data_IF_684252516519
#
_entry.id   IF_684252516519
#
_cell.length_a   1.000
_cell.length_b   1.000
_cell.length_c   1.000
_cell.angle_alpha   90.00
_cell.angle_beta   90.00
_cell.angle_gamma   90.00
#
_symmetry.space_group_name_H-M   'P 1'
#
loop_
_entity.id
_entity.type
_entity.pdbx_description
1 polymer ?
#
# COMPACT_ATOMS: atom_id res chain seq x y z
N UNK A 1 -8.09 7.44 -20.40
CA UNK A 1 -7.70 7.69 -21.18
C UNK A 1 -6.19 7.34 -20.74
N UNK A 2 -5.63 6.16 -21.15
CA UNK A 2 -4.51 5.59 -20.99
C UNK A 2 -3.12 7.00 -21.17
N UNK A 3 -2.43 7.44 -20.82
CA UNK A 3 -1.25 8.22 -20.87
C UNK A 3 -0.08 7.92 -22.23
N UNK A 4 -0.05 8.95 -22.90
CA UNK A 4 0.73 8.74 -23.90
C UNK A 4 1.98 8.13 -23.67
N UNK A 5 2.67 7.26 -24.22
CA UNK A 5 3.84 6.41 -24.08
C UNK A 5 5.39 7.89 -23.47
N UNK A 6 4.96 8.84 -24.20
CA UNK A 6 5.97 9.91 -23.56
C UNK A 6 5.65 10.81 -22.45
N UNK A 7 4.34 10.84 -21.82
CA UNK A 7 4.02 10.69 -20.89
C UNK A 7 4.30 10.06 -19.86
N UNK A 8 4.10 8.89 -19.62
CA UNK A 8 4.60 7.31 -19.07
C UNK A 8 6.76 7.75 -18.49
N UNK A 9 7.37 8.30 -20.22
CA UNK A 9 8.90 7.82 -19.83
C UNK A 9 9.41 9.14 -18.89
N UNK A 10 8.17 10.51 -19.20
CA UNK A 10 8.42 11.77 -18.27
C UNK A 10 8.18 11.46 -16.93
N UNK A 11 7.35 10.82 -16.60
CA UNK A 11 6.88 10.37 -14.89
C UNK A 11 8.13 9.59 -14.38
N UNK A 12 8.31 8.61 -14.89
CA UNK A 12 9.58 7.54 -15.07
C UNK A 12 10.87 8.17 -14.51
N UNK A 13 11.06 9.41 -16.06
CA UNK A 13 12.18 10.52 -15.76
C UNK A 13 12.29 11.63 -14.52
N UNK A 14 10.81 12.18 -14.23
CA UNK A 14 11.41 12.55 -12.54
C UNK A 14 11.18 11.65 -11.78
N UNK A 15 10.70 10.61 -11.81
CA UNK A 15 11.04 9.60 -10.90
C UNK A 15 12.13 9.00 -10.41
N UNK A 16 12.87 8.40 -11.61
CA UNK A 16 14.61 8.10 -11.29
C UNK A 16 15.59 9.75 -11.13
N UNK A 17 15.43 10.61 -11.14
CA UNK A 17 16.09 11.75 -10.76
C UNK A 17 15.95 11.76 -9.66
N UNK A 18 14.47 11.90 -8.75
CA UNK A 18 13.94 11.75 -7.20
C UNK A 18 14.63 10.76 -7.00
N UNK A 19 15.17 9.32 -7.11
CA UNK A 19 15.51 8.37 -6.99
C UNK A 19 16.99 8.21 -6.62
N UNK A 20 17.83 9.12 -7.36
CA UNK A 20 18.91 9.27 -7.48
C UNK A 20 19.48 10.43 -6.65
N UNK A 21 18.84 11.61 -6.86
CA UNK A 21 19.03 12.47 -5.81
C UNK A 21 18.22 12.12 -4.35
N UNK A 22 18.01 11.24 -4.02
CA UNK A 22 17.36 10.89 -2.65
C UNK A 22 18.61 10.87 -1.15
N UNK A 23 19.65 10.92 -1.67
CA UNK A 23 20.42 11.17 -0.10
C UNK A 23 20.65 13.02 -0.41
N UNK A 24 20.57 13.90 -1.05
CA UNK A 24 20.18 15.41 -0.72
C UNK A 24 18.44 15.79 -0.03
N UNK A 25 18.64 16.85 0.61
CA UNK A 25 17.91 17.36 1.35
C UNK A 25 16.36 18.03 0.60
N UNK A 26 16.66 18.26 -1.10
CA UNK A 26 16.32 19.32 -2.09
C UNK A 26 15.27 17.45 -3.11
N UNK A 27 14.96 16.59 -2.56
CA UNK A 27 14.62 15.82 -3.90
C UNK A 27 12.96 15.87 -3.58
N UNK A 28 12.25 16.24 -2.33
CA UNK A 28 11.03 16.62 -2.43
C UNK A 28 10.32 17.47 -3.11
N UNK A 29 11.49 18.86 -2.98
CA UNK A 29 10.89 19.45 -4.27
C UNK A 29 11.13 20.21 -5.38
N UNK A 30 12.38 18.89 -5.80
CA UNK A 30 12.81 18.98 -7.18
C UNK A 30 11.27 17.94 -7.45
N UNK A 31 10.99 16.99 -7.02
CA UNK A 31 9.91 16.11 -7.44
C UNK A 31 8.41 16.48 -7.42
N UNK A 32 8.28 17.46 -6.78
CA UNK A 32 6.92 18.33 -6.80
C UNK A 32 6.81 18.94 -7.90
N UNK A 33 8.37 20.17 -8.42
CA UNK A 33 8.30 21.06 -9.04
C UNK A 33 8.03 20.13 -10.44
N UNK A 34 8.97 18.88 -10.89
CA UNK A 34 9.02 18.32 -11.96
C UNK A 34 7.76 17.92 -12.29
N UNK A 35 6.58 17.39 -11.23
CA UNK A 35 5.37 17.09 -11.40
C UNK A 35 4.22 17.81 -11.57
N UNK A 36 4.10 19.20 -11.08
CA UNK A 36 3.48 20.95 -11.64
C UNK A 36 4.27 20.76 -12.74
N UNK A 37 5.36 20.44 -13.32
CA UNK A 37 5.43 21.14 -14.39
C UNK A 37 4.84 19.98 -15.79
N UNK A 38 4.92 18.88 -15.06
CA UNK A 38 3.81 18.20 -15.97
C UNK A 38 2.71 17.66 -15.85
N UNK A 39 2.24 18.81 -14.70
CA UNK A 39 0.66 19.07 -14.97
C UNK A 39 -0.12 17.30 -14.39
N UNK A 40 0.84 16.99 -13.46
CA UNK A 40 0.59 15.68 -13.12
C UNK A 40 -0.98 15.46 -12.02
N UNK A 41 -1.88 14.71 -12.96
CA UNK A 41 -3.01 13.77 -11.86
C UNK A 41 -2.86 13.51 -10.66
N UNK A 42 -3.87 12.91 -9.81
CA UNK A 42 -3.83 12.44 -8.55
C UNK A 42 -3.13 11.08 -8.91
N UNK A 43 -3.83 10.69 -9.91
CA UNK A 43 -3.42 8.98 -10.58
C UNK A 43 -1.72 8.95 -10.48
N UNK A 44 -1.08 10.11 -11.12
CA UNK A 44 0.16 9.76 -11.65
C UNK A 44 1.11 10.36 -10.30
N UNK A 45 0.80 11.10 -10.29
CA UNK A 45 1.37 11.50 -8.26
C UNK A 45 1.12 10.01 -7.68
N UNK A 46 -0.23 9.67 -7.07
CA UNK A 46 -0.03 8.25 -6.38
C UNK A 46 1.05 7.25 -6.76
N UNK A 47 0.85 6.94 -8.32
CA UNK A 47 1.86 6.37 -8.63
C UNK A 47 3.32 6.46 -8.55
N UNK A 48 4.04 7.95 -8.90
CA UNK A 48 5.19 8.67 -8.41
C UNK A 48 5.84 8.63 -6.92
N UNK A 49 4.72 8.99 -6.29
CA UNK A 49 5.17 9.39 -4.96
C UNK A 49 5.28 8.40 -4.17
N UNK A 50 4.09 7.28 -4.10
CA UNK A 50 4.47 5.87 -3.43
C UNK A 50 5.88 5.03 -3.42
N UNK A 51 6.34 5.05 -4.75
CA UNK A 51 7.26 4.48 -5.21
C UNK A 51 8.95 5.02 -4.30
N UNK A 52 8.87 6.17 -4.61
CA UNK A 52 10.08 7.39 -4.45
C UNK A 52 9.77 7.22 -2.70
N UNK A 53 8.80 7.35 -2.71
CA UNK A 53 8.67 7.55 -0.60
C UNK A 53 9.28 6.16 0.02
N UNK A 54 8.80 5.00 -0.56
CA UNK A 54 9.39 3.67 -0.52
C UNK A 54 11.04 3.12 -0.81
N UNK A 55 11.63 4.39 -1.58
CA UNK A 55 12.94 4.28 -1.79
C UNK A 55 13.98 5.15 -1.12
N UNK A 56 12.92 6.39 -0.51
CA UNK A 56 13.65 7.29 0.34
C UNK A 56 13.76 6.62 1.81
N UNK A 57 12.86 5.81 2.54
CA UNK A 57 12.85 5.36 3.57
C UNK A 57 13.87 4.06 3.40
N UNK A 58 13.55 2.91 2.20
CA UNK A 58 14.68 2.22 2.31
C UNK A 58 15.96 3.18 2.17
N UNK A 59 16.39 3.99 1.74
CA UNK A 59 17.60 4.44 1.64
C UNK A 59 18.04 5.13 3.23
N UNK A 60 17.18 5.29 3.99
CA UNK A 60 17.05 6.26 5.39
C UNK A 60 16.91 7.67 5.70
N UNK A 61 16.76 8.48 4.27
CA UNK A 61 15.98 9.32 3.91
C UNK A 61 14.65 9.87 3.77
N UNK A 62 13.86 9.32 4.42
CA UNK A 62 12.24 9.27 4.27
C UNK A 62 12.01 10.36 4.41
N UNK A 63 10.73 10.99 3.60
CA UNK A 63 9.97 12.34 3.44
C UNK A 63 10.03 13.12 5.08
N UNK A 64 9.66 12.31 5.97
CA UNK A 64 9.31 12.42 7.00
C UNK A 64 10.67 13.60 7.95
N UNK A 65 11.98 13.38 7.45
CA UNK A 65 12.64 14.16 7.58
C UNK A 65 13.16 15.57 7.14
N UNK A 66 12.19 15.68 5.89
CA UNK A 66 12.33 17.02 5.03
C UNK A 66 10.99 17.41 4.54
N UNK A 67 10.19 16.81 4.94
CA UNK A 67 8.83 17.55 5.32
C UNK A 67 8.10 17.85 6.22
N UNK A 68 7.40 19.03 6.72
CA UNK A 68 6.47 19.19 7.68
C UNK A 68 5.30 18.49 7.46
N UNK A 69 4.34 17.94 8.65
CA UNK A 69 3.05 18.06 8.56
C UNK A 69 1.94 18.44 8.25
N UNK A 70 2.33 20.29 8.46
CA UNK A 70 1.49 21.26 7.62
C UNK A 70 1.19 21.12 6.39
N UNK A 71 2.25 20.29 5.23
CA UNK A 71 2.27 19.84 4.06
C UNK A 71 1.42 19.34 3.30
N UNK A 72 0.03 18.34 4.61
CA UNK A 72 -0.58 17.33 4.54
C UNK A 72 -1.69 18.34 4.89
N UNK A 73 -1.63 19.50 5.56
CA UNK A 73 -3.14 19.48 5.94
C UNK A 73 -3.29 21.09 5.73
N UNK A 74 -2.67 21.92 5.27
CA UNK A 74 -3.02 23.05 3.87
C UNK A 74 -3.24 23.10 2.60
N UNK A 75 -4.13 23.19 2.43
CA UNK A 75 -4.95 22.97 0.97
C UNK A 75 -3.52 23.34 -0.18
N UNK A 76 -2.81 24.50 0.12
CA UNK A 76 -1.64 25.30 -0.16
C UNK A 76 -1.85 25.89 -1.28
N UNK A 77 -0.80 26.55 -2.11
CA UNK A 77 -0.86 27.53 -3.40
C UNK A 77 -1.16 26.90 -4.55
N UNK A 78 -0.22 25.90 -4.25
CA UNK A 78 0.03 24.84 -6.09
C UNK A 78 -0.86 23.49 -5.74
N UNK A 79 -1.91 23.08 -6.39
CA UNK A 79 -2.60 21.92 -5.98
C UNK A 79 -2.12 20.77 -6.27
N UNK A 80 -0.79 20.48 -7.06
CA UNK A 80 0.03 19.84 -7.71
C UNK A 80 1.65 19.40 -6.92
N UNK A 81 1.92 20.48 -6.39
CA UNK A 81 3.26 20.50 -5.34
C UNK A 81 2.42 20.25 -4.33
N UNK A 82 1.33 20.47 -3.46
CA UNK A 82 0.90 19.95 -2.37
C UNK A 82 0.33 19.07 -2.19
N UNK A 83 -0.29 18.35 -3.56
CA UNK A 83 -0.48 17.03 -3.35
C UNK A 83 0.25 15.74 -3.55
N UNK A 84 1.73 16.35 -3.97
CA UNK A 84 3.27 15.77 -4.35
C UNK A 84 3.73 15.46 -3.14
N UNK A 85 3.90 16.75 -2.16
CA UNK A 85 4.40 16.76 -0.49
C UNK A 85 3.19 15.83 0.11
N UNK A 86 1.88 15.81 0.06
CA UNK A 86 1.12 14.86 1.09
C UNK A 86 1.24 13.67 0.78
N UNK A 87 1.23 13.33 -0.97
CA UNK A 87 1.53 12.41 -1.09
C UNK A 87 2.55 11.11 -0.49
N UNK A 88 3.67 12.16 -0.84
CA UNK A 88 5.16 11.33 0.04
C UNK A 88 5.16 11.39 1.57
N UNK A 89 4.42 12.21 1.95
CA UNK A 89 4.72 12.48 3.23
C UNK A 89 3.86 10.84 4.45
N UNK A 90 2.44 10.81 3.61
CA UNK A 90 1.62 10.11 3.83
C UNK A 90 1.97 8.79 3.56
N UNK A 91 2.49 8.46 2.08
CA UNK A 91 3.15 7.47 1.87
C UNK A 91 4.61 6.78 2.86
N UNK A 92 4.99 7.54 3.32
CA UNK A 92 6.09 7.28 4.49
C UNK A 92 5.73 7.06 5.54
N UNK A 93 4.68 7.53 5.71
CA UNK A 93 4.03 7.64 7.31
C UNK A 93 3.07 5.94 7.43
N UNK A 94 2.99 5.28 6.04
CA UNK A 94 2.08 4.33 5.85
C UNK A 94 2.92 3.21 5.75
N UNK A 95 4.34 3.44 5.18
CA UNK A 95 5.46 2.14 4.97
C UNK A 95 6.15 1.98 6.30
N UNK A 96 5.83 2.89 7.55
CA UNK A 96 6.14 2.56 8.55
C UNK A 96 5.38 2.33 10.21
N UNK A 97 4.20 1.94 9.21
CA UNK A 97 2.26 1.75 9.93
C UNK A 97 2.08 2.57 11.08
N UNK A 98 2.44 4.09 10.48
CA UNK A 98 1.82 5.34 11.67
C UNK A 98 0.14 5.89 11.28
N UNK A 99 -0.61 4.84 11.62
CA UNK A 99 -1.87 4.86 11.21
C UNK A 99 -2.75 6.26 11.91
N UNK A 100 -2.27 6.63 13.15
CA UNK A 100 -2.88 7.41 14.35
C UNK A 100 -2.41 8.46 13.47
N UNK A 101 -1.08 8.85 13.09
CA UNK A 101 -0.52 9.68 12.78
C UNK A 101 -1.81 10.34 11.59
N UNK A 102 -1.05 9.11 9.87
CA UNK A 102 -2.12 9.47 9.17
C UNK A 102 -3.47 9.80 9.32
N UNK A 103 -4.19 9.17 10.50
CA UNK A 103 -5.80 10.11 10.98
C UNK A 103 -5.51 11.17 11.56
N UNK A 104 -4.65 11.30 12.52
CA UNK A 104 -4.99 12.72 13.17
C UNK A 104 -4.64 14.03 11.51
N UNK A 105 -3.88 13.87 10.59
CA UNK A 105 -3.39 14.76 9.89
C UNK A 105 -4.63 14.94 9.21
N UNK A 106 -5.29 13.81 7.98
CA UNK A 106 -6.44 13.69 7.54
C UNK A 106 -7.52 14.39 8.36
N UNK A 107 -7.80 13.85 9.29
CA UNK A 107 -9.01 14.61 10.11
C UNK A 107 -8.87 16.21 10.10
N UNK A 108 -7.78 16.61 9.87
CA UNK A 108 -7.96 18.63 9.58
C UNK A 108 -7.94 19.01 8.21
N UNK A 109 -7.54 17.87 6.96
CA UNK A 109 -7.96 18.30 5.44
C UNK A 109 -9.53 18.48 5.21
N UNK A 110 -9.53 19.58 4.65
CA UNK A 110 -10.95 19.83 4.39
C UNK A 110 -11.38 18.94 3.39
N UNK A 111 -12.76 18.55 3.14
CA UNK A 111 -13.30 17.29 2.56
C UNK A 111 -13.40 17.49 1.47
N UNK A 112 -13.50 18.98 0.92
CA UNK A 112 -12.94 18.69 -0.95
C UNK A 112 -12.06 18.56 -0.79
N UNK A 113 -10.82 18.98 -0.52
CA UNK A 113 -9.82 18.38 -0.78
C UNK A 113 -9.25 17.00 -1.33
N UNK A 114 -9.88 16.29 -0.35
CA UNK A 114 -10.03 14.62 -0.16
C UNK A 114 -10.78 13.80 -0.98
N UNK A 115 -12.01 14.66 -1.74
CA UNK A 115 -12.66 14.05 -2.26
C UNK A 115 -11.91 14.35 -3.82
N UNK A 116 -10.77 15.58 -4.16
CA UNK A 116 -10.53 15.64 -4.98
C UNK A 116 -9.01 15.15 -5.58
N UNK A 117 -9.25 14.26 -4.31
CA UNK A 117 -8.02 13.03 -4.30
C UNK A 117 -7.99 11.74 -3.45
N UNK A 118 -8.45 11.13 -3.86
CA UNK A 118 -8.78 10.06 -3.94
C UNK A 118 -7.70 8.86 -3.39
N UNK A 119 -6.48 9.22 -3.43
CA UNK A 119 -5.20 8.77 -3.17
C UNK A 119 -5.00 9.00 -1.89
N UNK A 120 -5.40 9.93 -1.10
CA UNK A 120 -5.12 10.37 0.07
C UNK A 120 -5.99 10.40 0.55
N UNK A 121 -7.51 10.16 0.37
CA UNK A 121 -8.27 9.32 1.25
C UNK A 121 -8.37 7.97 1.22
N UNK A 122 -7.46 6.91 0.28
CA UNK A 122 -7.15 5.54 0.55
C UNK A 122 -6.32 5.71 1.56
N UNK A 123 -5.30 6.34 1.82
CA UNK A 123 -4.52 6.42 2.92
C UNK A 123 -5.08 7.13 4.08
N UNK A 124 -6.64 7.58 4.22
CA UNK A 124 -7.35 7.62 5.62
C UNK A 124 -7.98 6.33 5.96
N UNK A 125 -8.49 5.64 4.71
CA UNK A 125 -9.16 4.45 4.88
C UNK A 125 -8.05 3.29 5.26
N UNK A 126 -7.00 3.32 4.66
CA UNK A 126 -5.82 2.62 5.28
C UNK A 126 -5.47 2.87 7.13
N UNK A 127 -5.30 3.96 7.43
CA UNK A 127 -4.90 4.48 8.98
C UNK A 127 -6.25 3.88 9.75
N UNK A 128 -7.53 4.01 9.16
CA UNK A 128 -8.62 3.26 10.01
C UNK A 128 -8.96 1.47 9.64
N UNK A 129 -8.64 1.02 8.77
CA UNK A 129 -8.04 0.11 8.44
C UNK A 129 -6.98 -0.93 9.48
N UNK A 130 -6.22 -0.51 9.07
CA UNK A 130 -4.93 -0.73 10.23
C UNK A 130 -5.19 -0.89 11.65
N UNK A 131 -5.74 0.06 11.80
CA UNK A 131 -6.50 -0.32 13.54
C UNK A 131 -7.83 -0.79 13.90
N UNK A 132 -8.18 -1.46 12.53
CA UNK A 132 -9.44 -2.40 12.78
C UNK A 132 -10.65 -1.45 13.50
N UNK A 133 -10.17 0.00 12.72
CA UNK A 133 -12.02 0.56 13.37
C UNK A 133 -13.17 0.42 12.84
N UNK A 134 -13.90 0.16 13.23
CA UNK A 134 -15.20 -0.39 12.95
C UNK A 134 -15.80 -0.04 11.59
N UNK A 135 -15.84 1.37 11.34
CA UNK A 135 -15.89 2.58 10.57
C UNK A 135 -14.82 1.95 9.60
N UNK A 136 -13.87 1.35 9.16
CA UNK A 136 -12.43 0.97 8.31
C UNK A 136 -13.24 0.78 6.77
N UNK A 137 -14.21 -0.54 6.60
CA UNK A 137 -14.59 -1.05 5.93
C UNK A 137 -15.43 0.16 5.12
N UNK A 138 -16.42 0.55 5.68
CA UNK A 138 -17.10 1.36 5.28
C UNK A 138 -16.69 2.60 4.41
N UNK A 139 -15.27 2.80 5.00
CA UNK A 139 -14.80 4.07 4.33
C UNK A 139 -13.67 3.74 3.30
N UNK A 140 -13.46 2.69 3.17
CA UNK A 140 -13.07 1.63 2.17
C UNK A 140 -13.58 1.30 0.99
N UNK A 141 -15.12 1.12 1.33
CA UNK A 141 -16.15 1.15 0.03
C UNK A 141 -16.40 2.42 -0.59
N UNK A 142 -16.46 3.70 0.20
CA UNK A 142 -16.36 4.70 -0.42
C UNK A 142 -15.13 5.29 -1.23
N UNK A 143 -14.09 4.73 -0.84
CA UNK A 143 -12.98 4.97 -1.24
C UNK A 143 -12.97 3.96 -2.79
N UNK A 144 -13.36 2.75 -2.88
CA UNK A 144 -13.46 1.87 -3.84
C UNK A 144 -14.65 2.60 -4.93
N UNK A 145 -15.71 3.06 -4.50
CA UNK A 145 -16.44 3.89 -5.44
C UNK A 145 -15.98 4.96 -5.73
N UNK A 146 -15.12 5.57 -6.26
CA UNK A 146 -14.48 7.00 -6.52
C UNK A 146 -13.06 6.68 -7.17
N UNK A 147 -12.62 5.38 -6.47
CA UNK A 147 -11.44 5.39 -7.33
C UNK A 147 -10.93 3.35 -7.72
N UNK A 148 -12.10 3.16 -7.84
CA UNK A 148 -12.75 1.68 -8.22
C UNK A 148 -11.43 0.60 -8.14
N UNK A 149 -10.57 1.06 -9.09
CA UNK A 149 -9.56 0.28 -9.67
C UNK A 149 -8.08 0.54 -10.11
N UNK A 150 -7.58 2.02 -9.28
CA UNK A 150 -6.57 2.77 -9.53
C UNK A 150 -5.40 1.58 -8.53
N UNK A 151 -4.57 0.77 -9.10
CA UNK A 151 -3.50 0.07 -8.43
C UNK A 151 -2.86 0.39 -7.25
N UNK A 152 -2.00 1.75 -7.42
CA UNK A 152 -1.92 2.17 -5.90
C UNK A 152 -2.96 2.25 -5.03
N UNK A 153 -4.32 3.18 -5.55
CA UNK A 153 -4.95 2.63 -4.06
C UNK A 153 -5.51 1.44 -3.76
N UNK A 154 -5.77 0.64 -4.53
CA UNK A 154 -5.88 -0.85 -4.27
C UNK A 154 -5.04 -1.51 -3.26
N UNK A 155 -3.47 -0.82 -3.46
CA UNK A 155 -2.14 -1.54 -2.85
C UNK A 155 -2.40 -0.90 -1.54
N UNK A 156 -2.71 0.43 -1.29
CA UNK A 156 -2.90 0.86 0.11
C UNK A 156 -4.16 0.47 0.76
N UNK A 157 -5.39 0.16 0.12
CA UNK A 157 -6.30 -0.71 0.92
C UNK A 157 -6.16 -2.06 1.39
N UNK A 158 -5.45 -2.56 0.39
CA UNK A 158 -5.14 -4.18 0.30
C UNK A 158 -4.00 -4.20 1.97
N UNK A 159 -3.29 -3.09 2.37
CA UNK A 159 -2.00 -2.73 3.07
C UNK A 159 -2.89 -2.74 4.20
N UNK A 160 -4.23 -1.73 4.04
CA UNK A 160 -4.84 -1.61 5.31
C UNK A 160 -5.60 -2.42 6.04
N UNK A 161 -6.58 -3.67 5.10
CA UNK A 161 -6.90 -4.70 5.43
C UNK A 161 -5.77 -5.85 6.17
N UNK A 162 -4.83 -5.81 5.00
CA UNK A 162 -3.54 -6.59 5.78
C UNK A 162 -3.16 -6.56 7.52
N UNK A 163 -3.11 -5.42 7.57
CA UNK A 163 -3.06 -4.87 9.52
C UNK A 163 -3.88 -4.80 10.40
N UNK A 164 -4.94 -4.75 10.05
CA UNK A 164 -6.24 -4.64 10.48
C UNK A 164 -6.69 -5.87 10.95
N UNK A 165 -5.38 -6.90 11.54
CA UNK A 165 -5.90 -7.92 12.72
C UNK A 165 -7.31 -8.45 12.79
N UNK A 166 -8.55 -7.50 13.37
CA UNK A 166 -9.41 -7.54 14.36
C UNK A 166 -10.37 -7.04 13.47
N UNK A 167 -10.56 -7.06 12.07
CA UNK A 167 -11.34 -7.06 10.96
C UNK A 167 -12.65 -7.90 10.95
N UNK A 168 -13.63 -7.81 10.62
CA UNK A 168 -14.49 -8.91 10.20
C UNK A 168 -14.35 -9.19 9.02
N UNK A 169 -14.55 -10.31 8.55
CA UNK A 169 -14.42 -10.59 7.12
C UNK A 169 -13.32 -10.26 6.18
N UNK A 170 -11.62 -10.30 7.03
CA UNK A 170 -10.63 -9.82 6.69
C UNK A 170 -9.70 -10.62 5.37
N UNK A 171 -9.96 -11.71 6.08
CA UNK A 171 -9.50 -12.75 4.49
C UNK A 171 -10.73 -12.42 3.18
N UNK A 172 -11.94 -12.29 3.24
CA UNK A 172 -12.59 -12.05 2.04
C UNK A 172 -12.45 -11.05 1.40
N UNK A 173 -12.11 -9.93 2.19
CA UNK A 173 -11.52 -8.29 1.82
C UNK A 173 -10.76 -8.66 0.94
N UNK A 174 -9.52 -9.17 1.72
CA UNK A 174 -7.63 -9.42 0.81
C UNK A 174 -8.47 -10.10 -0.66
N UNK A 175 -9.09 -11.15 -0.90
CA UNK A 175 -8.85 -12.05 -1.90
C UNK A 175 -9.75 -10.54 -2.81
N UNK A 176 -10.99 -10.03 -2.19
CA UNK A 176 -12.11 -9.31 -3.43
C UNK A 176 -10.98 -8.16 -3.90
N UNK A 177 -10.49 -7.53 -3.27
CA UNK A 177 -8.94 -6.55 -2.87
C UNK A 177 -7.81 -7.25 -4.31
N UNK A 178 -7.25 -8.54 -4.16
CA UNK A 178 -6.69 -8.79 -4.99
C UNK A 178 -7.16 -8.84 -6.44
N UNK A 179 -8.57 -9.64 -6.47
CA UNK A 179 -9.44 -9.90 -7.77
C UNK A 179 -9.15 -8.56 -8.50
N UNK A 180 -9.32 -7.41 -7.80
CA UNK A 180 -9.22 -6.41 -8.90
C UNK A 180 -8.24 -5.60 -9.53
N UNK A 181 -7.08 -6.12 -9.06
CA UNK A 181 -5.41 -5.65 -9.58
C UNK A 181 -5.63 -5.92 -10.48
N UNK A 182 -4.66 -5.43 -11.79
CA UNK A 182 -4.24 -5.83 -12.87
C UNK A 182 -3.95 -7.47 -13.16
N UNK A 183 -4.71 -8.15 -13.93
CA UNK A 183 -4.41 -10.03 -13.61
C UNK A 183 -4.44 -10.64 -12.42
N UNK A 184 -5.11 -9.64 -11.93
CA UNK A 184 -5.58 -10.40 -10.14
C UNK A 184 -4.68 -10.42 -9.27
N UNK A 185 -3.40 -9.73 -9.60
CA UNK A 185 -2.10 -9.20 -8.82
C UNK A 185 -1.73 -10.81 -9.40
N UNK A 186 -1.57 -11.12 -10.16
CA UNK A 186 -0.56 -12.56 -10.37
C UNK A 186 0.84 -12.26 -10.67
N UNK A 187 1.19 -10.96 -11.16
CA UNK A 187 2.21 -10.40 -11.52
C UNK A 187 2.88 -9.70 -10.60
N UNK A 188 2.02 -9.14 -9.56
CA UNK A 188 2.24 -8.61 -8.21
C UNK A 188 2.81 -9.33 -7.08
N UNK A 189 4.44 -9.03 -6.57
CA UNK A 189 4.78 -10.13 -5.27
C UNK A 189 3.97 -9.68 -3.84
N UNK A 190 3.61 -8.46 -3.73
CA UNK A 190 2.99 -7.87 -2.47
C UNK A 190 1.50 -8.42 -2.52
N UNK A 191 0.72 -8.28 -3.99
CA UNK A 191 -0.09 -8.90 -3.99
C UNK A 191 -0.72 -10.33 -3.56
N UNK A 192 0.43 -11.13 -4.41
CA UNK A 192 0.26 -12.37 -3.61
C UNK A 192 0.62 -12.96 -2.60
N UNK A 193 1.55 -11.63 -1.84
CA UNK A 193 1.59 -11.96 -0.05
C UNK A 193 0.47 -11.64 0.43
N UNK A 194 -0.34 -10.79 -0.23
CA UNK A 194 -1.64 -10.50 0.77
C UNK A 194 -2.87 -11.75 -0.08
N UNK A 195 -2.52 -12.19 -0.84
CA UNK A 195 -3.21 -13.27 -0.90
C UNK A 195 -3.13 -14.55 -0.29
N UNK A 196 -1.81 -14.83 -0.19
CA UNK A 196 -1.58 -15.73 0.80
C UNK A 196 -1.68 -15.87 2.09
N UNK A 197 -1.69 -14.75 2.49
CA UNK A 197 -2.17 -14.44 4.30
C UNK A 197 -3.89 -14.45 4.41
N UNK A 198 -4.24 -14.16 3.56
CA UNK A 198 -5.69 -14.32 3.38
C UNK A 198 -6.22 -15.95 2.79
N UNK A 199 -5.31 -16.69 1.98
CA UNK A 199 -5.60 -18.08 2.03
C UNK A 199 -5.53 -19.01 3.33
N UNK A 200 -4.55 -18.62 4.37
CA UNK A 200 -3.88 -19.33 5.37
C UNK A 200 -4.93 -19.11 6.53
N UNK A 201 -5.54 -17.64 6.18
CA UNK A 201 -6.05 -17.50 7.31
C UNK A 201 -7.87 -18.13 7.08
N UNK A 202 -8.51 -18.29 6.03
CA UNK A 202 -9.33 -19.20 5.87
C UNK A 202 -9.03 -20.83 5.39
N UNK A 203 -7.93 -21.00 6.24
CA UNK A 203 -7.08 -22.87 5.86
C UNK A 203 -6.84 -23.43 4.68
N UNK A 204 -7.00 -22.49 3.71
CA UNK A 204 -6.54 -22.90 2.44
C UNK A 204 -5.08 -22.97 1.70
N UNK A 205 -4.27 -24.36 2.53
CA UNK A 205 -2.98 -23.65 3.08
C UNK A 205 -1.77 -24.19 1.71
N UNK A 206 -2.65 -25.03 0.82
CA UNK A 206 -1.92 -25.25 -0.76
C UNK A 206 -1.93 -24.05 -1.29
N UNK A 207 -3.19 -23.44 -1.59
CA UNK A 207 -3.30 -21.89 -2.46
C UNK A 207 -2.31 -21.12 -1.58
N UNK A 208 -2.27 -21.00 -0.66
CA UNK A 208 -1.34 -20.21 0.31
C UNK A 208 0.09 -20.64 0.20
N UNK A 209 0.48 -21.76 0.16
CA UNK A 209 1.70 -21.96 -0.50
C UNK A 209 2.42 -21.48 -1.92
N UNK A 210 1.02 -21.96 -2.72
CA UNK A 210 1.25 -21.57 -3.96
C UNK A 210 1.57 -20.33 -4.38
N UNK A 211 0.71 -19.28 -3.62
CA UNK A 211 0.63 -17.62 -3.29
C UNK A 211 2.38 -17.51 -3.01
N UNK A 212 2.49 -17.34 -1.56
CA UNK A 212 3.50 -17.02 -1.08
C UNK A 212 4.78 -17.41 -2.17
N UNK A 213 4.56 -18.56 -2.83
CA UNK A 213 5.77 -19.21 -3.26
C UNK A 213 6.02 -17.96 -4.43
N UNK A 214 4.91 -17.56 -5.41
CA UNK A 214 5.22 -16.64 -6.66
C UNK A 214 5.23 -15.46 -6.13
N UNK A 215 5.00 -15.25 -4.97
CA UNK A 215 5.58 -13.79 -4.21
C UNK A 215 6.92 -13.83 -4.25
N UNK A 216 7.88 -14.67 -3.72
CA UNK A 216 9.31 -14.92 -3.53
C UNK A 216 9.76 -15.03 -4.85
N UNK A 217 9.14 -15.55 -6.12
CA UNK A 217 9.70 -16.03 -7.88
C UNK A 217 9.52 -14.19 -7.94
N UNK A 218 8.44 -13.82 -8.01
CA UNK A 218 8.48 -12.12 -8.30
C UNK A 218 9.25 -11.29 -7.42
N UNK A 219 9.40 -11.86 -6.14
CA UNK A 219 10.00 -10.13 -5.84
C UNK A 219 11.50 -10.21 -6.13
N UNK A 220 11.52 -8.50 -6.90
CA UNK A 220 12.92 -8.22 -7.20
C UNK A 220 14.11 -8.50 -6.03
N UNK A 221 15.37 -9.02 -6.52
CA UNK A 221 16.42 -9.08 -5.78
C UNK A 221 16.82 -7.50 -5.17
N UNK A 222 16.97 -7.57 -3.84
CA UNK A 222 17.61 -6.14 -3.12
C UNK A 222 16.30 -5.77 -1.74
N UNK A 223 15.16 -6.37 -2.35
CA UNK A 223 14.70 -5.94 -1.19
C UNK A 223 14.37 -6.72 -0.09
N UNK A 224 15.27 -6.74 0.90
CA UNK A 224 15.51 -8.07 1.99
C UNK A 224 14.46 -7.85 3.10
N UNK A 225 13.89 -6.65 3.08
CA UNK A 225 13.07 -6.49 4.47
C UNK A 225 11.72 -6.91 3.75
N UNK A 226 11.37 -6.69 2.58
CA UNK A 226 9.96 -7.75 1.76
C UNK A 226 10.40 -9.31 2.12
N UNK A 227 11.64 -9.71 1.35
CA UNK A 227 11.93 -11.31 1.45
C UNK A 227 11.81 -11.56 2.71
N UNK A 228 12.40 -10.98 3.54
CA UNK A 228 12.14 -11.20 5.01
C UNK A 228 10.67 -11.84 5.51
N UNK A 229 9.72 -11.04 5.44
CA UNK A 229 8.50 -11.05 5.25
C UNK A 229 7.75 -11.86 5.10
N UNK A 230 8.06 -11.93 3.34
CA UNK A 230 7.90 -13.07 2.97
C UNK A 230 8.09 -15.12 3.34
N UNK A 231 9.27 -14.95 3.71
CA UNK A 231 9.92 -16.06 4.16
C UNK A 231 8.78 -16.16 5.77
N UNK A 232 8.83 -15.18 6.57
CA UNK A 232 7.82 -15.32 7.72
C UNK A 232 6.38 -15.73 7.20
N UNK A 233 5.61 -15.47 6.33
CA UNK A 233 4.26 -15.72 5.89
C UNK A 233 4.77 -17.30 5.48
N UNK A 234 5.56 -17.43 4.89
CA UNK A 234 5.65 -19.01 4.09
C UNK A 234 6.01 -20.02 5.37
N UNK A 235 6.35 -19.84 6.35
CA UNK A 235 6.77 -20.29 7.66
C UNK A 235 5.57 -20.44 7.85
N UNK A 236 4.73 -19.42 8.79
CA UNK A 236 3.44 -19.39 9.66
C UNK A 236 2.43 -20.26 8.74
N UNK A 237 2.65 -20.45 7.20
CA UNK A 237 1.61 -21.12 6.18
C UNK A 237 1.62 -22.93 6.81
N UNK A 238 3.39 -23.16 6.46
CA UNK A 238 3.99 -24.42 7.22
C UNK A 238 2.96 -24.84 8.90
N UNK A 239 3.22 -23.85 9.52
CA UNK A 239 3.09 -23.91 10.89
C UNK A 239 1.51 -24.08 10.72
N UNK A 240 0.99 -23.07 10.45
CA UNK A 240 -0.45 -23.51 10.36
C UNK A 240 -1.44 -24.53 9.72
N UNK A 241 -0.66 -25.09 8.96
CA UNK A 241 -0.91 -26.49 8.21
C UNK A 241 -0.73 -27.20 8.93
N UNK A 242 0.46 -27.80 9.72
CA UNK A 242 0.79 -28.91 10.62
C UNK A 242 -0.02 -29.24 11.20
N UNK A 243 0.08 -27.83 12.71
CA UNK A 243 -1.10 -27.97 13.91
C UNK A 243 -2.40 -28.53 13.31
N UNK A 244 -2.99 -28.00 12.36
CA UNK A 244 -4.19 -28.24 11.43
C UNK A 244 -3.84 -29.93 11.27
N UNK A 245 -3.33 -30.52 10.97
CA UNK A 245 -2.94 -31.96 10.27
C UNK A 245 -2.86 -32.71 11.70
N UNK A 246 -2.48 -32.28 13.05
CA UNK A 246 -1.81 -32.52 14.59
C UNK A 246 -2.97 -32.89 14.92
N UNK A 247 -4.49 -31.78 15.21
CA UNK A 247 -5.19 -31.69 15.62
C UNK A 247 -6.27 -32.73 15.06
N UNK A 248 -6.23 -33.15 13.47
CA UNK A 248 -7.64 -34.00 12.85
C UNK A 248 -6.88 -35.15 13.12
N UNK A 249 -5.31 -35.48 13.32
CA UNK A 249 -4.83 -36.64 13.88
C UNK A 249 -5.79 -37.22 15.01
N UNK A 250 -5.46 -36.70 16.12
CA UNK A 250 -5.61 -36.44 17.82
C UNK A 250 -7.25 -36.66 17.46
N UNK A 251 -8.18 -35.82 17.01
CA UNK A 251 -9.82 -36.31 17.16
C UNK A 251 -10.00 -37.55 16.65
N UNK A 252 -9.52 -37.97 15.27
CA UNK A 252 -9.16 -39.45 15.07
C UNK A 252 -8.95 -40.14 16.04
N UNK A 253 -7.77 -40.65 16.83
CA UNK A 253 -7.45 -41.11 17.53
C UNK A 253 -8.79 -41.54 19.40
N UNK A 254 -9.27 -40.06 19.66
CA UNK A 254 -9.74 -40.22 20.33
C UNK A 254 -11.68 -40.68 20.13
N UNK A 255 -11.61 -40.94 18.77
CA UNK A 255 -12.84 -41.43 18.57
C UNK A 255 -13.08 -42.74 18.05
N UNK A 256 -11.85 -43.72 18.21
CA UNK A 256 -11.91 -44.71 18.16
C UNK A 256 -11.65 -45.73 19.86
#
# INVERSE_FOLDING_TARGET
MTPSPERNAALARAASIAIETIAGTQWPMRLAEALRDLDATWQESAEVCADVAWQARAAGNSALVLLDPEHVTDPGPGPVIWRTYRHLYLSALRYDFRCRSIESLLNQVPLSVLNADPYSWALYAFARLGQSRSDGLAVMEQVLATASDHPKTLHVLLHGVWLGGLLPGRADALLALVDRLPEGGGDDPIAQFRKASALRALGQYRQARTAIERALELLPPGNLGVHSDLVREHTLITAAHDLTQLARRRRKSTSQ
#
